data_IF_314332739299
#
_entry.id   IF_314332739299
#
_cell.length_a   1.000
_cell.length_b   1.000
_cell.length_c   1.000
_cell.angle_alpha   90.00
_cell.angle_beta   90.00
_cell.angle_gamma   90.00
#
_symmetry.space_group_name_H-M   'P 1'
#
loop_
_entity.id
_entity.type
_entity.pdbx_description
1 polymer ?
#
# COMPACT_ATOMS: atom_id res chain seq x y z
N UNK A 1 -7.86 -26.30 -97.14
CA UNK A 1 -7.37 -25.66 -96.45
C UNK A 1 -8.20 -25.37 -95.01
N UNK A 2 -7.67 -25.62 -94.17
CA UNK A 2 -6.93 -26.49 -93.58
C UNK A 2 -7.58 -26.40 -92.20
N UNK A 3 -7.40 -28.00 -91.44
CA UNK A 3 -7.51 -28.02 -89.79
C UNK A 3 -6.46 -26.96 -88.71
N UNK A 4 -7.65 -27.15 -87.91
CA UNK A 4 -6.86 -27.59 -86.39
C UNK A 4 -7.81 -27.48 -85.27
N UNK A 5 -8.26 -28.75 -84.64
CA UNK A 5 -8.02 -28.67 -83.18
C UNK A 5 -7.22 -28.19 -82.47
N UNK A 6 -7.42 -27.45 -81.42
CA UNK A 6 -6.76 -27.41 -79.77
C UNK A 6 -6.47 -26.68 -79.02
N UNK A 7 -6.82 -27.38 -78.00
CA UNK A 7 -6.29 -27.12 -76.94
C UNK A 7 -7.25 -26.41 -75.87
N UNK A 8 -8.49 -26.51 -74.92
CA UNK A 8 -8.42 -25.86 -73.24
C UNK A 8 -7.06 -25.91 -72.60
N UNK A 9 -6.26 -24.65 -72.14
CA UNK A 9 -5.83 -24.76 -70.98
C UNK A 9 -6.09 -24.40 -69.99
N UNK A 10 -6.50 -24.96 -68.94
CA UNK A 10 -6.98 -24.77 -67.45
C UNK A 10 -5.82 -24.60 -66.59
N UNK A 11 -5.22 -22.78 -66.18
CA UNK A 11 -4.44 -22.85 -65.73
C UNK A 11 -5.29 -23.37 -64.18
N UNK A 12 -4.43 -23.84 -63.53
CA UNK A 12 -4.49 -23.97 -61.88
C UNK A 12 -3.41 -22.82 -61.37
N UNK A 13 -4.10 -21.68 -60.60
CA UNK A 13 -3.49 -21.01 -59.59
C UNK A 13 -2.97 -21.73 -58.71
N UNK A 14 -1.56 -22.38 -58.34
CA UNK A 14 -1.56 -22.55 -56.81
C UNK A 14 -1.14 -21.48 -56.31
N UNK A 15 -1.92 -21.17 -55.43
CA UNK A 15 -1.81 -20.01 -53.91
C UNK A 15 -0.74 -21.04 -53.53
N UNK A 16 0.48 -20.17 -53.46
CA UNK A 16 1.31 -20.30 -52.37
C UNK A 16 1.14 -19.33 -51.31
N UNK A 17 0.46 -19.67 -49.98
CA UNK A 17 0.41 -19.10 -49.15
C UNK A 17 1.75 -19.10 -48.30
N UNK A 18 2.50 -17.85 -48.73
CA UNK A 18 3.51 -17.85 -47.85
C UNK A 18 2.99 -18.39 -46.30
N UNK A 19 3.00 -19.41 -45.66
CA UNK A 19 3.30 -19.11 -43.89
C UNK A 19 4.06 -18.65 -43.52
N UNK A 20 3.97 -17.00 -42.96
CA UNK A 20 4.37 -16.46 -42.26
C UNK A 20 4.83 -17.21 -40.60
N UNK A 21 5.51 -17.48 -40.63
CA UNK A 21 5.80 -17.71 -38.93
C UNK A 21 4.90 -16.73 -38.27
N UNK A 22 4.16 -17.23 -37.34
CA UNK A 22 3.70 -16.36 -36.31
C UNK A 22 4.76 -16.33 -35.50
N UNK A 23 6.07 -15.30 -35.15
CA UNK A 23 6.68 -15.30 -33.94
C UNK A 23 6.17 -15.41 -32.66
N UNK A 24 5.90 -16.65 -32.02
CA UNK A 24 4.64 -15.91 -30.77
C UNK A 24 6.10 -15.73 -30.05
N UNK A 25 5.83 -13.82 -30.34
CA UNK A 25 7.15 -13.93 -28.66
C UNK A 25 6.72 -13.94 -27.35
N UNK A 26 7.60 -14.92 -26.96
CA UNK A 26 7.57 -15.89 -25.80
C UNK A 26 7.41 -14.50 -24.61
N UNK A 27 6.43 -14.64 -24.31
CA UNK A 27 5.45 -13.70 -23.44
C UNK A 27 6.84 -13.61 -21.92
N UNK A 28 7.43 -12.32 -22.18
CA UNK A 28 8.25 -12.51 -21.34
C UNK A 28 7.96 -13.32 -19.68
N UNK A 29 8.37 -13.78 -18.74
CA UNK A 29 8.11 -14.80 -17.85
C UNK A 29 8.11 -13.76 -16.33
N UNK A 30 8.06 -12.61 -16.70
CA UNK A 30 8.57 -11.23 -15.83
C UNK A 30 6.88 -10.92 -15.11
N UNK A 31 7.41 -12.14 -13.89
CA UNK A 31 6.08 -11.57 -13.03
C UNK A 31 5.84 -10.78 -12.29
N UNK A 32 6.69 -9.67 -12.27
CA UNK A 32 6.64 -7.95 -11.54
C UNK A 32 5.33 -7.38 -12.77
N UNK A 33 5.32 -7.68 -14.06
CA UNK A 33 4.48 -7.02 -15.08
C UNK A 33 3.24 -7.90 -15.17
N UNK A 34 2.58 -8.71 -14.40
CA UNK A 34 1.74 -9.30 -14.47
C UNK A 34 0.84 -9.13 -12.93
N UNK A 35 -0.42 -8.21 -14.40
CA UNK A 35 -1.17 -7.26 -13.34
C UNK A 35 -2.53 -8.09 -13.35
N UNK A 36 -3.23 -8.07 -11.87
CA UNK A 36 -4.29 -8.38 -11.91
C UNK A 36 -5.28 -7.37 -12.26
N UNK A 37 -6.26 -8.18 -13.43
CA UNK A 37 -7.27 -7.09 -13.63
C UNK A 37 -8.38 -7.09 -13.18
N UNK A 38 -8.21 -5.91 -12.43
CA UNK A 38 -9.29 -5.88 -11.43
C UNK A 38 -9.12 -4.14 -11.31
N UNK A 39 -10.44 -3.58 -11.09
CA UNK A 39 -10.33 -1.96 -10.40
C UNK A 39 -9.82 -1.58 -9.63
N UNK A 40 -9.40 -0.42 -9.74
CA UNK A 40 -8.56 0.37 -8.34
C UNK A 40 -9.22 0.71 -7.49
N UNK A 41 -9.26 0.19 -6.76
CA UNK A 41 -10.48 0.34 -5.24
C UNK A 41 -9.86 1.67 -3.96
N UNK A 42 -8.66 1.83 -3.80
CA UNK A 42 -7.90 2.45 -3.33
C UNK A 42 -7.76 3.85 -2.82
N UNK A 43 -8.19 5.10 -2.36
CA UNK A 43 -8.64 5.98 -2.23
C UNK A 43 -6.83 6.70 -1.81
N UNK A 44 -6.93 6.20 -1.06
CA UNK A 44 -5.05 6.80 -0.15
C UNK A 44 -4.98 5.67 0.41
N UNK A 45 -3.40 6.11 0.27
CA UNK A 45 -2.29 5.23 1.33
C UNK A 45 -1.64 6.35 1.96
N UNK A 46 -1.45 6.18 3.30
CA UNK A 46 -1.17 6.88 4.24
C UNK A 46 0.52 6.47 4.99
N UNK A 47 1.16 7.21 4.62
CA UNK A 47 3.14 6.46 5.81
C UNK A 47 3.05 7.21 6.81
N UNK A 48 3.47 6.97 8.23
CA UNK A 48 3.56 7.68 9.11
C UNK A 48 4.59 7.31 9.46
N UNK A 49 5.68 7.73 10.24
CA UNK A 49 6.99 7.02 10.83
C UNK A 49 7.54 8.34 11.52
N UNK A 50 8.76 8.63 12.21
CA UNK A 50 9.59 9.56 12.65
C UNK A 50 10.05 10.40 11.43
N UNK A 51 10.33 11.54 11.71
CA UNK A 51 10.95 12.40 10.34
C UNK A 51 12.18 11.85 9.95
N UNK A 52 12.82 11.90 11.00
CA UNK A 52 14.17 11.53 10.31
C UNK A 52 14.49 10.07 9.63
N UNK A 53 14.04 9.08 10.52
CA UNK A 53 13.62 7.84 9.34
C UNK A 53 13.14 7.93 8.24
N UNK A 54 12.18 8.96 8.00
CA UNK A 54 11.77 9.08 6.55
C UNK A 54 12.75 10.01 5.59
N UNK A 55 13.14 10.71 5.97
CA UNK A 55 14.30 11.50 5.10
C UNK A 55 15.39 10.63 5.10
N UNK A 56 16.08 9.77 5.96
CA UNK A 56 16.71 8.89 5.48
C UNK A 56 16.37 7.81 4.89
N UNK A 57 14.94 7.37 4.57
CA UNK A 57 14.71 6.76 3.76
C UNK A 57 14.86 7.57 2.59
N UNK A 58 13.75 7.77 2.07
CA UNK A 58 13.87 8.99 1.09
C UNK A 58 15.45 9.29 0.12
N UNK A 59 16.39 9.18 1.21
CA UNK A 59 17.63 9.40 0.51
C UNK A 59 18.29 8.23 0.15
N UNK A 60 18.05 6.66 0.88
CA UNK A 60 18.46 5.75 0.58
C UNK A 60 17.74 5.03 -0.71
N UNK A 61 16.22 5.61 -0.75
CA UNK A 61 15.36 5.01 -1.94
C UNK A 61 16.38 5.48 -3.26
N UNK A 62 16.52 7.01 -3.41
CA UNK A 62 17.16 7.37 -4.32
C UNK A 62 18.24 7.04 -4.47
N UNK A 63 18.90 6.37 -4.02
CA UNK A 63 20.47 5.99 -3.94
C UNK A 63 20.33 4.33 -4.50
N UNK A 64 19.64 3.91 -3.69
CA UNK A 64 18.87 2.36 -4.29
C UNK A 64 18.50 2.03 -5.57
N UNK A 65 17.82 3.20 -6.32
CA UNK A 65 16.99 3.32 -7.64
C UNK A 65 17.97 4.05 -8.63
N UNK A 66 18.95 4.61 -8.13
CA UNK A 66 20.33 4.73 -9.09
C UNK A 66 21.14 3.67 -9.50
N UNK A 67 20.94 2.19 -8.91
CA UNK A 67 21.90 1.55 -9.00
C UNK A 67 21.44 0.76 -10.62
N UNK A 68 22.30 0.15 -11.31
CA UNK A 68 22.32 -0.01 -12.97
C UNK A 68 22.68 -1.85 -12.67
N UNK A 69 22.63 -2.69 -13.50
CA UNK A 69 22.90 -3.86 -13.89
C UNK A 69 22.47 -4.77 -12.75
N UNK A 70 23.28 -6.04 -12.61
CA UNK A 70 22.72 -7.78 -11.85
C UNK A 70 22.22 -6.73 -10.57
N UNK A 71 23.11 -5.88 -9.63
CA UNK A 71 22.70 -5.31 -8.42
C UNK A 71 21.06 -4.28 -8.19
N UNK A 72 20.60 -3.79 -9.61
CA UNK A 72 19.62 -3.16 -9.77
C UNK A 72 18.95 -3.56 -8.73
N UNK A 73 17.59 -3.66 -8.30
CA UNK A 73 16.32 -4.13 -7.28
C UNK A 73 15.20 -4.16 -8.61
N UNK A 74 14.53 -5.36 -8.26
CA UNK A 74 13.77 -5.59 -9.37
C UNK A 74 12.49 -4.79 -9.54
N UNK A 75 12.20 -4.38 -8.15
CA UNK A 75 11.08 -3.11 -8.10
C UNK A 75 11.98 -1.77 -7.77
N UNK A 76 11.90 -0.57 -7.63
CA UNK A 76 12.10 0.39 -7.94
C UNK A 76 11.49 0.92 -5.85
N UNK A 77 12.22 1.22 -4.81
CA UNK A 77 11.92 1.97 -3.66
C UNK A 77 10.80 3.31 -4.16
N UNK A 78 9.48 3.79 -3.78
CA UNK A 78 9.02 4.43 -3.82
C UNK A 78 9.24 5.62 -2.94
N UNK A 79 10.14 5.49 -2.29
CA UNK A 79 10.26 6.66 -1.12
C UNK A 79 11.18 8.02 -1.72
N UNK A 80 11.28 7.70 -2.72
CA UNK A 80 12.37 8.63 -3.49
C UNK A 80 11.11 9.45 -4.15
N UNK A 81 10.33 9.22 -4.61
CA UNK A 81 9.06 9.77 -5.11
C UNK A 81 8.31 10.96 -4.74
N UNK A 82 8.07 10.42 -3.18
CA UNK A 82 7.15 11.60 -2.10
C UNK A 82 8.24 12.11 -0.93
N UNK A 83 8.39 13.13 -1.30
CA UNK A 83 9.43 13.77 -0.21
C UNK A 83 8.43 13.92 1.18
N UNK A 84 9.15 14.01 2.92
CA UNK A 84 8.15 13.88 3.39
C UNK A 84 7.46 14.96 3.61
N UNK A 85 5.89 15.29 3.84
CA UNK A 85 5.34 16.20 4.19
C UNK A 85 4.95 17.22 5.15
N UNK A 86 4.77 16.99 6.12
CA UNK A 86 4.08 17.49 7.37
C UNK A 86 5.00 16.77 8.30
N UNK A 87 6.02 17.61 9.09
CA UNK A 87 6.49 17.42 10.42
C UNK A 87 5.69 17.80 11.84
N UNK A 88 5.20 16.97 12.60
CA UNK A 88 4.35 16.94 13.90
C UNK A 88 5.83 17.25 15.46
N UNK A 89 5.61 18.30 15.75
CA UNK A 89 6.60 18.42 16.54
C UNK A 89 6.20 17.95 17.61
N UNK A 90 6.10 16.67 18.68
CA UNK A 90 5.76 16.56 20.07
C UNK A 90 6.97 16.98 20.80
N UNK A 91 6.68 17.31 22.23
CA UNK A 91 7.41 17.66 23.03
C UNK A 91 8.69 17.05 23.67
N UNK A 92 8.26 15.64 23.61
CA UNK A 92 9.21 14.37 24.57
C UNK A 92 9.93 13.54 23.82
N UNK A 93 9.48 13.81 22.55
CA UNK A 93 10.27 12.60 21.00
C UNK A 93 10.37 13.43 19.79
N UNK A 94 11.25 12.67 18.60
CA UNK A 94 11.13 12.95 17.40
C UNK A 94 10.12 13.37 17.32
N UNK A 95 10.48 14.28 16.05
CA UNK A 95 9.20 14.75 14.96
C UNK A 95 8.61 13.52 14.34
N UNK A 96 7.43 13.48 14.03
CA UNK A 96 6.72 12.54 12.91
C UNK A 96 6.76 12.86 11.94
N UNK A 97 6.79 12.32 10.67
CA UNK A 97 6.40 12.84 9.40
C UNK A 97 4.95 12.42 8.69
N UNK A 98 4.46 12.45 7.66
CA UNK A 98 3.71 11.64 6.87
C UNK A 98 4.19 11.85 5.29
N UNK A 99 3.76 10.85 4.47
CA UNK A 99 3.37 11.06 3.31
C UNK A 99 1.98 10.49 3.10
N UNK A 100 1.33 11.03 2.19
CA UNK A 100 -0.40 10.80 1.52
C UNK A 100 0.18 10.76 0.27
N UNK A 101 -0.67 9.66 -0.44
CA UNK A 101 -0.87 9.81 -1.66
C UNK A 101 -1.93 9.10 -2.03
N UNK A 102 -2.65 9.93 -2.82
CA UNK A 102 -3.81 10.30 -3.53
C UNK A 102 -4.24 9.47 -4.44
N UNK A 103 -5.16 8.84 -4.74
CA UNK A 103 -5.75 7.84 -6.12
C UNK A 103 -6.93 8.49 -6.26
N UNK A 104 -6.93 8.76 -7.89
CA UNK A 104 -8.32 8.42 -8.33
C UNK A 104 -9.04 7.31 -8.55
N UNK A 105 -10.42 6.79 -8.96
CA UNK A 105 -10.91 5.58 -9.51
C UNK A 105 -10.47 5.05 -10.30
N UNK A 106 -9.42 5.50 -11.12
CA UNK A 106 -8.62 5.04 -12.49
C UNK A 106 -7.20 4.32 -11.95
N UNK A 107 -6.88 4.66 -10.80
CA UNK A 107 -5.28 4.11 -9.74
C UNK A 107 -4.83 5.54 -10.31
N UNK A 108 -5.35 6.82 -11.05
CA UNK A 108 -4.06 7.90 -11.18
C UNK A 108 -3.74 8.51 -9.99
N UNK A 109 -2.38 8.30 -9.73
CA UNK A 109 -1.67 9.16 -8.45
C UNK A 109 -1.87 10.72 -8.75
N UNK A 110 -2.98 11.33 -7.42
CA UNK A 110 -3.06 12.62 -7.45
C UNK A 110 -2.22 13.71 -6.96
N UNK A 111 -1.20 12.95 -6.08
CA UNK A 111 -0.72 13.48 -5.13
C UNK A 111 0.30 13.93 -5.81
N UNK A 112 1.08 14.89 -5.74
CA UNK A 112 2.30 15.70 -6.16
C UNK A 112 3.38 15.01 -5.79
N UNK A 113 4.59 14.54 -6.83
CA UNK A 113 5.75 13.59 -6.41
C UNK A 113 6.79 14.30 -7.28
N UNK A 114 8.12 13.50 -6.98
CA UNK A 114 9.17 13.94 -7.97
C UNK A 114 9.32 13.28 -9.41
N UNK A 115 8.49 12.64 -9.54
CA UNK A 115 8.07 11.96 -10.90
C UNK A 115 7.72 12.61 -12.16
N UNK A 116 8.28 12.82 -13.26
CA UNK A 116 7.87 13.64 -14.25
C UNK A 116 6.43 12.94 -15.15
N UNK A 117 6.26 11.70 -15.23
CA UNK A 117 5.12 11.07 -15.69
C UNK A 117 4.07 10.51 -14.80
N UNK A 118 2.92 10.42 -15.40
CA UNK A 118 1.66 10.08 -14.66
C UNK A 118 2.11 9.01 -14.12
N UNK A 119 1.83 8.65 -13.09
CA UNK A 119 1.74 7.06 -12.31
C UNK A 119 0.93 6.73 -11.98
N UNK A 120 0.37 5.29 -11.82
CA UNK A 120 -0.96 4.64 -11.68
C UNK A 120 -0.49 3.44 -10.77
N UNK A 121 -1.43 3.67 -9.59
CA UNK A 121 -1.40 2.35 -9.08
C UNK A 121 -2.14 0.98 -9.67
N UNK A 122 -0.96 -0.46 -9.17
CA UNK A 122 -1.44 -1.57 -9.87
C UNK A 122 -1.22 -2.60 -8.64
N UNK A 123 -1.99 -3.73 -8.46
CA UNK A 123 -1.46 -4.80 -7.93
C UNK A 123 -0.81 -5.70 -8.66
N UNK A 124 -0.42 -6.63 -8.50
CA UNK A 124 0.53 -7.72 -9.28
C UNK A 124 -0.28 -8.67 -8.69
N UNK A 125 -0.03 -10.43 -9.35
CA UNK A 125 0.04 -11.19 -9.21
C UNK A 125 0.33 -11.85 -7.90
N UNK A 126 1.38 -11.43 -7.05
CA UNK A 126 2.09 -11.60 -5.94
C UNK A 126 1.68 -10.69 -5.13
N UNK A 127 0.47 -9.99 -4.81
CA UNK A 127 0.15 -9.04 -4.02
C UNK A 127 0.58 -7.47 -3.58
N UNK A 128 1.84 -7.68 -4.48
CA UNK A 128 2.20 -6.38 -4.11
C UNK A 128 1.47 -5.22 -4.75
N UNK A 129 1.51 -4.20 -4.26
CA UNK A 129 0.72 -2.95 -4.68
C UNK A 129 1.98 -2.15 -5.19
N UNK A 130 2.01 -1.81 -6.19
CA UNK A 130 3.32 -0.91 -7.41
C UNK A 130 2.51 0.50 -8.06
N UNK A 131 3.51 1.02 -8.32
CA UNK A 131 3.22 2.14 -8.92
C UNK A 131 3.80 2.28 -10.57
N UNK A 132 3.04 2.13 -11.43
CA UNK A 132 4.00 1.94 -12.56
C UNK A 132 3.65 3.26 -13.30
N UNK A 133 4.67 3.31 -14.44
CA UNK A 133 4.09 4.33 -15.72
C UNK A 133 3.93 3.79 -17.20
N UNK A 134 2.90 4.23 -17.51
CA UNK A 134 1.75 2.80 -18.32
C UNK A 134 2.64 3.08 -19.67
N UNK A 135 3.04 4.28 -20.29
CA UNK A 135 3.36 4.34 -21.58
C UNK A 135 5.21 3.80 -21.36
N UNK A 136 5.41 3.50 -20.94
CA UNK A 136 7.18 3.03 -20.42
C UNK A 136 7.72 1.13 -20.78
N UNK A 137 7.72 0.98 -21.59
CA UNK A 137 7.87 -0.65 -21.82
C UNK A 137 9.56 -1.02 -20.96
N UNK A 138 10.02 -0.24 -20.64
CA UNK A 138 11.11 -0.25 -19.55
C UNK A 138 11.32 0.01 -18.04
N UNK A 139 10.49 0.54 -17.88
CA UNK A 139 10.30 1.48 -16.58
C UNK A 139 10.38 0.41 -15.77
N UNK A 140 11.11 -0.36 -14.64
CA UNK A 140 11.16 -0.77 -13.30
C UNK A 140 9.47 -0.37 -12.50
N UNK A 141 8.88 -1.32 -12.22
CA UNK A 141 7.47 -0.54 -10.79
C UNK A 141 8.37 0.18 -9.96
N UNK A 142 7.95 1.14 -9.37
CA UNK A 142 7.94 1.06 -7.75
C UNK A 142 7.05 0.46 -6.67
N UNK A 143 7.37 -0.09 -5.94
CA UNK A 143 7.11 -1.13 -4.78
C UNK A 143 6.44 -0.22 -3.76
N UNK A 144 5.14 -0.05 -3.98
CA UNK A 144 3.82 0.35 -2.83
C UNK A 144 3.89 -0.27 -1.99
N UNK A 145 3.32 -1.10 -1.86
CA UNK A 145 2.66 -1.75 -0.49
C UNK A 145 2.52 -3.10 -0.73
N UNK A 146 2.36 -3.87 0.43
CA UNK A 146 1.82 -5.22 -0.01
C UNK A 146 0.54 -5.44 0.46
N UNK A 147 -0.36 -6.20 -0.50
CA UNK A 147 -1.50 -6.51 -0.27
C UNK A 147 -1.87 -7.86 0.77
N UNK A 148 -2.38 -7.43 2.06
CA UNK A 148 -2.88 -8.88 2.24
C UNK A 148 -3.70 -9.07 2.69
N UNK A 149 -4.23 -10.02 1.95
CA UNK A 149 -6.06 -10.49 1.67
C UNK A 149 -6.53 -10.94 3.00
N UNK A 150 -5.64 -11.21 3.62
CA UNK A 150 -6.00 -11.85 5.08
C UNK A 150 -6.09 -13.23 5.36
N UNK A 151 -6.63 -13.71 6.44
CA UNK A 151 -6.51 -15.22 6.81
C UNK A 151 -7.96 -15.90 6.47
N UNK A 152 -8.22 -16.93 5.84
CA UNK A 152 -9.33 -17.44 5.53
C UNK A 152 -10.27 -17.72 6.70
N UNK A 153 -11.60 -17.45 6.82
CA UNK A 153 -12.45 -16.97 7.85
C UNK A 153 -12.58 -16.29 8.71
N UNK A 154 -11.44 -15.19 8.81
CA UNK A 154 -11.14 -13.95 9.32
C UNK A 154 -10.98 -12.21 8.51
N UNK A 155 -12.72 -11.63 8.36
CA UNK A 155 -12.34 -10.75 7.69
C UNK A 155 -12.72 -9.23 8.60
N UNK A 156 -12.11 -9.32 10.07
CA UNK A 156 -12.11 -8.19 10.35
C UNK A 156 -11.33 -7.02 10.13
N UNK A 157 -10.25 -7.66 9.81
CA UNK A 157 -8.85 -6.69 9.47
C UNK A 157 -8.31 -7.10 8.06
N UNK A 158 -9.39 -7.61 7.16
CA UNK A 158 -8.61 -7.83 5.63
C UNK A 158 -9.53 -7.55 4.75
N UNK A 159 -8.94 -7.18 3.48
CA UNK A 159 -7.53 -6.79 3.13
C UNK A 159 -7.00 -5.83 3.66
N UNK A 160 -6.20 -5.77 3.76
CA UNK A 160 -4.93 -5.09 4.44
C UNK A 160 -3.74 -4.24 3.41
N UNK A 161 -3.82 -2.79 3.54
CA UNK A 161 -1.92 -2.54 2.79
C UNK A 161 -1.17 -2.49 4.06
N UNK A 162 -0.38 -3.14 3.59
CA UNK A 162 1.11 -3.00 4.52
C UNK A 162 2.37 -3.25 4.16
N UNK A 163 2.83 -2.27 5.34
CA UNK A 163 4.90 -2.35 5.12
C UNK A 163 5.11 -3.40 5.47
N UNK A 164 6.33 -3.70 5.00
CA UNK A 164 7.61 -4.76 5.14
C UNK A 164 7.39 -4.99 6.37
N UNK A 165 7.24 -4.02 7.56
CA UNK A 165 7.80 -4.51 9.12
C UNK A 165 6.49 -4.39 9.19
N UNK A 166 5.10 -4.71 9.02
CA UNK A 166 4.07 -5.86 9.69
C UNK A 166 4.35 -7.17 9.04
N UNK A 167 4.94 -7.62 8.77
CA UNK A 167 5.28 -9.32 8.59
C UNK A 167 5.63 -9.24 9.68
N UNK A 168 6.71 -8.90 10.26
CA UNK A 168 7.23 -9.33 11.22
C UNK A 168 6.74 -8.64 12.61
N UNK A 169 5.88 -7.65 12.68
CA UNK A 169 5.69 -7.06 13.68
C UNK A 169 3.49 -7.97 14.34
N UNK A 170 3.36 -9.00 13.22
CA UNK A 170 2.52 -10.41 13.80
C UNK A 170 3.06 -11.38 13.82
N UNK A 171 4.37 -11.52 13.61
CA UNK A 171 5.20 -12.37 14.36
C UNK A 171 5.26 -12.99 15.81
N UNK A 172 5.39 -14.24 15.82
CA UNK A 172 6.05 -14.79 16.83
C UNK A 172 7.12 -13.57 17.53
N UNK A 173 6.95 -13.11 18.89
CA UNK A 173 8.67 -13.17 19.55
C UNK A 173 8.45 -11.60 19.17
N UNK A 174 7.88 -10.45 18.86
CA UNK A 174 7.82 -9.05 18.45
C UNK A 174 7.38 -8.35 19.65
N UNK A 175 8.88 -8.26 19.16
CA UNK A 175 9.36 -6.98 20.85
C UNK A 175 8.29 -5.73 20.92
N UNK A 176 7.82 -5.78 21.98
CA UNK A 176 6.53 -4.81 22.02
C UNK A 176 6.88 -3.38 22.67
N UNK A 177 8.52 -3.14 22.88
CA UNK A 177 8.72 -2.02 22.88
C UNK A 177 9.79 -1.53 21.50
N UNK A 178 9.46 -2.36 20.53
CA UNK A 178 10.24 -1.90 19.10
C UNK A 178 9.78 -0.79 18.60
N UNK A 179 11.00 0.82 18.40
CA UNK A 179 10.45 1.75 17.72
C UNK A 179 9.38 2.23 16.73
N UNK A 180 9.18 0.59 16.06
CA UNK A 180 8.21 0.76 14.85
C UNK A 180 6.48 0.46 15.36
N UNK A 181 6.32 0.50 16.63
CA UNK A 181 5.17 0.33 17.64
C UNK A 181 4.51 -0.79 17.06
N UNK A 182 3.06 -0.98 17.88
CA UNK A 182 2.17 -2.06 17.72
C UNK A 182 1.22 -2.11 17.03
N UNK A 183 0.92 -0.91 16.29
CA UNK A 183 -0.01 -0.60 15.66
C UNK A 183 0.52 -0.64 14.37
N UNK A 184 0.20 -1.41 13.39
CA UNK A 184 0.12 -1.84 11.76
C UNK A 184 -0.68 -1.99 11.30
N UNK A 185 -0.86 -2.61 9.66
CA UNK A 185 -2.14 -2.07 8.87
C UNK A 185 -3.38 -3.52 9.46
N UNK A 186 -2.90 -4.39 9.88
CA UNK A 186 -4.29 -5.00 10.42
C UNK A 186 -5.19 -4.31 11.47
N UNK A 187 -4.63 -3.54 12.23
CA UNK A 187 -5.18 -2.85 13.50
C UNK A 187 -5.70 -1.63 12.53
N UNK A 188 -5.42 -0.90 11.44
CA UNK A 188 -5.92 0.11 10.91
C UNK A 188 -7.23 -0.27 9.94
N UNK A 189 -6.75 -1.36 9.51
CA UNK A 189 -8.64 -1.98 8.78
C UNK A 189 -9.09 -2.29 9.52
N UNK A 190 -9.23 -3.20 10.94
CA UNK A 190 -9.76 -3.19 11.57
C UNK A 190 -11.08 -1.86 12.08
N UNK A 191 -10.38 -1.20 12.41
CA UNK A 191 -10.89 0.36 13.35
C UNK A 191 -11.67 1.18 11.81
N UNK A 192 -10.71 1.17 10.35
CA UNK A 192 -11.16 1.72 9.08
C UNK A 192 -13.12 1.45 9.47
N UNK A 193 -13.15 -0.10 9.33
CA UNK A 193 -14.68 -0.83 8.95
C UNK A 193 -15.95 -0.84 10.27
N UNK A 194 -14.97 -0.57 11.52
CA UNK A 194 -15.71 -0.24 12.72
C UNK A 194 -16.56 0.72 12.56
N UNK A 195 -17.86 0.70 12.29
CA UNK A 195 -18.93 1.66 12.07
C UNK A 195 -19.37 2.09 13.58
N UNK A 196 -19.22 1.68 14.47
CA UNK A 196 -19.40 2.76 16.02
C UNK A 196 -18.09 3.23 16.12
N UNK A 197 -16.88 3.09 15.40
CA UNK A 197 -15.85 3.59 15.85
C UNK A 197 -15.37 5.08 15.00
N UNK A 198 -15.50 5.85 15.74
CA UNK A 198 -15.93 7.62 14.69
C UNK A 198 -14.53 7.75 14.07
N UNK A 199 -12.99 7.33 14.95
CA UNK A 199 -11.90 7.57 14.55
C UNK A 199 -10.79 6.47 14.24
N UNK A 200 -9.78 6.32 13.79
CA UNK A 200 -8.95 5.31 13.60
C UNK A 200 -7.58 6.17 15.04
N UNK A 201 -7.40 5.47 15.95
CA UNK A 201 -6.54 5.03 17.09
C UNK A 201 -4.88 4.35 16.96
N UNK A 202 -3.59 5.66 16.27
CA UNK A 202 -2.89 4.54 16.30
C UNK A 202 -1.69 4.81 16.90
N UNK A 203 -1.68 4.88 18.46
CA UNK A 203 -1.06 4.67 19.25
C UNK A 203 -0.53 3.14 19.61
N UNK A 204 0.69 3.38 20.08
CA UNK A 204 1.21 1.93 20.99
C UNK A 204 1.43 2.53 22.11
N UNK A 205 0.74 1.50 23.29
CA UNK A 205 0.45 1.95 24.43
C UNK A 205 1.48 0.46 25.24
N UNK A 206 2.08 1.30 25.73
CA UNK A 206 2.86 0.35 26.63
C UNK A 206 3.06 0.72 28.18
N UNK A 207 3.48 0.34 28.98
CA UNK A 207 3.14 0.34 30.22
C UNK A 207 3.83 1.94 31.01
N UNK A 208 4.63 1.97 30.32
CA UNK A 208 5.54 3.43 30.58
C UNK A 208 5.13 4.77 29.95
N UNK A 209 4.95 4.49 28.93
CA UNK A 209 4.92 5.86 27.81
C UNK A 209 4.30 5.37 26.43
N UNK A 210 3.46 6.48 25.89
CA UNK A 210 2.62 6.20 24.64
C UNK A 210 3.19 6.43 23.52
N UNK A 211 3.41 6.16 22.75
CA UNK A 211 3.98 6.65 21.30
C UNK A 211 3.29 6.73 20.21
N UNK A 212 3.62 7.10 19.13
CA UNK A 212 3.30 6.97 17.24
C UNK A 212 4.18 6.23 17.10
N UNK A 213 3.97 4.88 16.44
CA UNK A 213 5.15 4.10 15.63
C UNK A 213 4.89 4.25 13.97
N UNK A 214 5.92 3.49 13.57
CA UNK A 214 5.84 3.49 11.73
C UNK A 214 4.34 2.44 11.42
N UNK A 215 3.59 3.14 10.66
CA UNK A 215 2.27 2.56 10.29
C UNK A 215 2.16 3.22 8.73
N UNK A 216 0.87 2.40 8.35
CA UNK A 216 1.19 2.40 7.09
C UNK A 216 -0.93 2.58 6.95
N UNK A 217 -1.47 3.29 6.52
CA UNK A 217 -3.55 3.13 6.40
C UNK A 217 -3.92 3.57 4.99
N UNK A 218 -4.93 3.40 4.89
CA UNK A 218 -5.09 3.41 3.33
C UNK A 218 -6.90 3.33 3.84
N UNK A 219 -7.94 3.69 2.75
CA UNK A 219 -8.78 4.02 2.67
C UNK A 219 -9.22 3.35 1.03
N UNK A 220 -10.64 2.73 0.97
CA UNK A 220 -11.09 2.67 -0.15
C UNK A 220 -12.09 3.56 -0.47
N UNK A 221 -12.68 4.07 -1.82
CA UNK A 221 -13.39 5.49 -2.21
C UNK A 221 -14.61 5.59 -1.32
N UNK A 222 -15.12 4.21 -0.80
CA UNK A 222 -16.38 3.99 -0.12
C UNK A 222 -16.54 3.76 1.31
N UNK A 223 -15.36 3.36 1.65
CA UNK A 223 -14.53 3.85 3.02
C UNK A 223 -15.12 5.37 3.37
N UNK A 224 -15.90 5.34 4.92
CA UNK A 224 -15.51 6.47 5.57
C UNK A 224 -14.43 7.42 5.58
N UNK A 225 -14.37 8.76 5.74
CA UNK A 225 -13.51 9.12 6.18
C UNK A 225 -13.57 9.34 7.97
N UNK A 226 -12.06 8.89 8.44
CA UNK A 226 -12.36 9.09 9.81
C UNK A 226 -11.00 9.70 10.26
N UNK A 227 -10.76 10.55 11.61
CA UNK A 227 -9.94 11.16 11.80
C UNK A 227 -8.70 10.00 12.69
N UNK A 228 -7.65 10.65 12.09
CA UNK A 228 -6.59 9.53 12.33
C UNK A 228 -5.72 10.30 13.76
N UNK A 229 -6.21 9.73 14.75
CA UNK A 229 -5.19 10.44 15.87
C UNK A 229 -4.36 9.50 16.97
N UNK A 230 -3.73 9.71 17.51
CA UNK A 230 -2.36 9.26 18.23
C UNK A 230 -2.09 9.41 19.77
N UNK A 231 -1.45 9.49 20.35
CA UNK A 231 -0.88 9.57 21.83
C UNK A 231 0.76 9.54 21.43
N UNK A 232 1.25 10.85 21.21
CA UNK A 232 2.97 11.15 21.01
C UNK A 232 3.65 11.17 22.80
N UNK A 233 3.78 10.38 23.48
CA UNK A 233 4.31 10.98 25.03
C UNK A 233 3.01 11.24 25.89
N UNK A 234 3.03 12.04 25.92
CA UNK A 234 1.56 12.85 26.53
C UNK A 234 1.01 13.70 25.42
N UNK A 235 1.05 13.79 24.54
CA UNK A 235 0.48 14.40 23.67
C UNK A 235 -0.47 13.86 22.69
N UNK A 236 -1.88 14.01 22.49
CA UNK A 236 -2.77 13.67 21.40
C UNK A 236 -2.41 14.57 20.12
N UNK A 237 -2.17 14.18 19.40
CA UNK A 237 -2.06 14.24 18.19
C UNK A 237 -3.58 14.18 17.41
N UNK A 238 -3.93 15.04 16.43
CA UNK A 238 -4.63 14.39 15.15
C UNK A 238 -4.07 14.91 13.91
N UNK A 239 -3.58 13.50 13.09
CA UNK A 239 -2.18 12.82 11.68
C UNK A 239 -3.41 13.18 10.44
N UNK A 240 -4.51 13.18 10.49
CA UNK A 240 -5.22 12.79 9.39
C UNK A 240 -6.45 13.03 9.55
N UNK A 241 -7.37 13.71 8.64
CA UNK A 241 -8.96 13.62 8.55
C UNK A 241 -9.25 14.11 9.70
N UNK A 242 -9.22 15.52 10.31
CA UNK A 242 -9.37 16.02 11.57
C UNK A 242 -10.82 16.32 11.21
N UNK A 243 -11.44 16.35 12.19
CA UNK A 243 -13.11 16.49 12.40
C UNK A 243 -13.15 17.92 11.88
N UNK A 244 -14.60 18.25 11.35
CA UNK A 244 -14.75 19.56 10.65
C UNK A 244 -14.00 20.62 10.33
N UNK A 245 -12.77 19.83 9.42
CA UNK A 245 -11.99 20.83 8.54
C UNK A 245 -11.13 21.30 9.22
N UNK A 246 -10.75 20.80 10.30
CA UNK A 246 -9.42 21.31 11.27
C UNK A 246 -8.19 20.60 10.72
N UNK A 247 -7.04 21.29 11.15
CA UNK A 247 -5.94 20.83 10.44
C UNK A 247 -5.12 20.07 11.56
N UNK A 248 -4.17 18.68 10.58
CA UNK A 248 -3.75 18.35 11.85
C UNK A 248 -2.48 18.88 12.69
N UNK A 249 -2.95 18.25 14.19
CA UNK A 249 -1.50 19.32 14.37
C UNK A 249 -2.09 18.80 16.08
N UNK A 250 -1.96 19.60 17.36
CA UNK A 250 -1.95 19.37 18.77
C UNK A 250 -3.37 19.25 19.21
N UNK A 251 -3.41 17.88 19.79
CA UNK A 251 -4.74 17.75 20.42
C UNK A 251 -4.75 18.28 22.27
N UNK A 252 -4.74 19.66 22.63
CA UNK A 252 -4.64 20.50 23.88
C UNK A 252 -5.11 19.47 24.98
N UNK A 253 -6.49 18.76 25.19
CA UNK A 253 -7.27 18.43 25.55
C UNK A 253 -8.33 17.38 24.43
N UNK A 254 -7.73 16.13 24.91
CA UNK A 254 -8.84 14.82 24.67
C UNK A 254 -10.19 14.65 24.76
N UNK A 255 -10.49 15.01 26.14
CA UNK A 255 -11.91 14.96 26.43
C UNK A 255 -12.50 16.23 26.07
N UNK A 256 -12.11 17.58 25.90
CA UNK A 256 -12.48 18.44 25.40
C UNK A 256 -12.57 18.34 23.81
N UNK A 257 -11.88 17.68 23.15
CA UNK A 257 -12.03 17.30 21.34
C UNK A 257 -12.53 16.28 21.50
N UNK A 258 -12.86 15.13 22.20
CA UNK A 258 -13.97 14.40 21.92
C UNK A 258 -15.13 14.71 21.87
N UNK A 259 -15.33 15.45 23.33
CA UNK A 259 -16.63 16.01 23.64
C UNK A 259 -17.34 16.97 22.43
N UNK A 260 -16.48 17.84 21.99
CA UNK A 260 -17.09 19.02 20.87
C UNK A 260 -17.18 17.82 19.44
N UNK A 261 -16.47 17.09 19.29
CA UNK A 261 -16.97 16.14 18.31
C UNK A 261 -18.04 15.12 18.54
N UNK A 262 -18.51 14.93 19.96
CA UNK A 262 -19.73 13.33 19.87
C UNK A 262 -18.93 12.08 19.89
N UNK A 263 -17.53 12.54 19.89
CA UNK A 263 -16.45 10.90 20.09
C UNK A 263 -16.97 10.04 21.39
N UNK A 264 -17.02 9.11 21.43
CA UNK A 264 -15.50 8.13 22.46
C UNK A 264 -14.99 8.79 22.91
N UNK A 265 -14.36 8.54 24.38
CA UNK A 265 -12.90 8.66 24.62
C UNK A 265 -12.18 7.77 24.16
N UNK A 266 -10.67 7.86 23.28
CA UNK A 266 -10.03 6.75 23.20
C UNK A 266 -9.52 5.96 24.29
N UNK A 267 -9.95 4.51 24.24
CA UNK A 267 -9.36 2.95 25.03
C UNK A 267 -8.27 2.58 24.68
N UNK A 268 -7.38 2.11 25.70
CA UNK A 268 -6.51 1.17 25.01
C UNK A 268 -6.97 -0.11 25.00
N UNK A 269 -6.43 -1.11 23.32
CA UNK A 269 -6.83 -1.92 23.19
C UNK A 269 -6.39 -3.00 24.46
N UNK A 270 -7.40 -4.28 24.42
CA UNK A 270 -6.79 -5.10 25.83
C UNK A 270 -5.45 -5.65 25.29
N UNK A 271 -5.22 -5.62 23.95
CA UNK A 271 -3.49 -5.97 23.63
C UNK A 271 -3.34 -5.80 22.38
N UNK A 272 -1.89 -5.41 23.00
CA UNK A 272 -1.16 -5.37 21.02
C UNK A 272 0.15 -5.38 20.68
N UNK A 273 0.60 -5.87 19.58
CA UNK A 273 -0.46 -5.92 18.42
C UNK A 273 -1.83 -6.56 18.73
N UNK A 274 -2.93 -6.66 17.84
CA UNK A 274 -4.10 -6.78 18.05
C UNK A 274 -4.79 -8.04 17.30
N UNK A 275 -3.99 -8.47 16.68
CA UNK A 275 -4.21 -9.57 15.48
C UNK A 275 -2.84 -10.18 14.90
N UNK A 276 -1.88 -10.91 16.05
CA UNK A 276 -1.04 -11.86 15.88
C UNK A 276 -1.81 -12.93 15.03
N UNK A 277 -0.17 -13.42 14.44
CA UNK A 277 -0.77 -14.89 13.63
C UNK A 277 -0.87 -15.56 14.48
N UNK A 278 -0.09 -15.78 15.75
CA UNK A 278 -0.34 -16.68 16.67
C UNK A 278 -2.01 -17.23 17.30
N UNK A 279 -2.81 -16.26 16.90
CA UNK A 279 -4.40 -16.02 17.25
C UNK A 279 -4.49 -17.00 16.29
N UNK A 280 -3.99 -17.05 15.04
CA UNK A 280 -4.81 -17.71 13.98
C UNK A 280 -4.12 -18.69 13.41
N UNK A 281 -3.35 -19.76 13.52
CA UNK A 281 -2.30 -20.37 12.70
C UNK A 281 -2.79 -21.71 12.84
N UNK A 282 -3.75 -21.83 13.27
CA UNK A 282 -4.46 -23.33 13.46
C UNK A 282 -5.51 -23.24 11.92
N UNK A 283 -6.08 -22.03 11.61
CA UNK A 283 -7.24 -21.82 10.89
C UNK A 283 -6.21 -21.50 9.22
N UNK A 284 -4.76 -21.41 9.21
CA UNK A 284 -4.02 -21.58 8.20
C UNK A 284 -3.96 -22.77 8.03
N UNK A 285 -3.48 -23.75 8.75
CA UNK A 285 -2.77 -25.13 8.53
C UNK A 285 -4.08 -26.35 8.28
N UNK A 286 -5.36 -26.22 9.11
CA UNK A 286 -6.80 -26.93 8.54
C UNK A 286 -6.58 -26.94 7.17
N UNK A 287 -5.92 -25.79 6.13
CA UNK A 287 -6.77 -26.01 4.85
C UNK A 287 -5.47 -26.27 4.09
N UNK A 288 -4.44 -26.61 4.72
CA UNK A 288 -3.03 -27.61 4.13
C UNK A 288 -3.38 -28.89 4.21
N UNK A 289 -4.72 -29.52 4.73
CA UNK A 289 -4.75 -31.23 4.93
C UNK A 289 -5.94 -31.26 4.22
N UNK A 290 -6.72 -30.50 3.12
CA UNK A 290 -7.46 -31.41 2.15
C UNK A 290 -7.13 -31.26 1.10
#
# INVERSE_FOLDING_TARGET
MSNQIGRYLVRFFTFVVASVPLMVSAASSDWTKRWLDRPWEIRYVLFVDDADMMRIGFARAKARNARVGPDAPISRDRDELFPPQSVYRATFRNSLSKVYIEFNQSGTVLTPNTHHNVLFGKRDMLDYLLLIEPESSDSRPYRLANWAQGIPGDVSFSPAVCAYEDEYRYEEGWNKDHPAGNFGCREWTAQMRDSNRPYIDVTTYIPHYNFIGQFIGWARFDDPSKPVIGMQGKTWLCLHDCPAGEKPGVIRDIKAWTQKHHFPMPERPPKQPQFPNADYWDDIHEMDGD
#
